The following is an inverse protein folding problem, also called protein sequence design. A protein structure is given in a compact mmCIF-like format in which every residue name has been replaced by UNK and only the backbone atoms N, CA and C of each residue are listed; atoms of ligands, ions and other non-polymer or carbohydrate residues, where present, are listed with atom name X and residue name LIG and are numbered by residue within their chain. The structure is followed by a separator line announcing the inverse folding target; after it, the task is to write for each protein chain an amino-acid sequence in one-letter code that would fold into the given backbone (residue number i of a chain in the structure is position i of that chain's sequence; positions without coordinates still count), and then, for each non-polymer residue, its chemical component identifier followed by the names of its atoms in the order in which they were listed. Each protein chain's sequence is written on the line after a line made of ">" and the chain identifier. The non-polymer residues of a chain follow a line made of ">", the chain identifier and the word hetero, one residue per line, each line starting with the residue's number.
data_IF_086137149865
#
_entry.id   IF_086137149865
#
_cell.length_a   1.000
_cell.length_b   1.000
_cell.length_c   1.000
_cell.angle_alpha   90.00
_cell.angle_beta   90.00
_cell.angle_gamma   90.00
#
_symmetry.space_group_name_H-M   'P 1'
#
loop_
_entity.id
_entity.type
_entity.pdbx_description
1 polymer ?
#
# COMPACT_ATOMS: atom_id res chain seq x y z
N UNK A 1 53.13 -2.63 -24.35
CA UNK A 1 52.71 -1.20 -23.49
C UNK A 1 50.80 -1.61 -23.87
N UNK A 2 50.72 -1.24 -25.18
CA UNK A 2 49.17 -0.90 -25.19
C UNK A 2 48.12 -2.54 -25.00
N UNK A 3 48.94 -3.13 -25.07
CA UNK A 3 48.12 -4.87 -24.63
C UNK A 3 47.42 -4.94 -23.22
N UNK A 4 48.24 -4.40 -22.12
CA UNK A 4 47.86 -4.30 -21.39
C UNK A 4 47.09 -3.09 -20.86
N UNK A 5 46.90 -2.56 -21.03
CA UNK A 5 46.10 -1.17 -20.97
C UNK A 5 44.72 -1.66 -21.28
N UNK A 6 44.30 -2.03 -22.61
CA UNK A 6 43.16 -3.08 -23.07
C UNK A 6 42.36 -3.90 -22.12
N UNK A 7 43.30 -4.53 -21.48
CA UNK A 7 42.82 -5.76 -20.58
C UNK A 7 42.38 -5.26 -19.47
N UNK A 8 43.06 -4.36 -19.06
CA UNK A 8 42.77 -3.58 -17.71
C UNK A 8 41.57 -2.66 -17.81
N UNK A 9 41.08 -2.03 -18.97
CA UNK A 9 40.09 -1.65 -19.67
C UNK A 9 38.63 -2.59 -19.49
N UNK A 10 39.00 -3.62 -19.86
CA UNK A 10 37.84 -4.08 -20.10
C UNK A 10 37.54 -5.49 -18.85
N UNK A 11 38.16 -5.61 -17.69
CA UNK A 11 38.18 -5.96 -16.65
C UNK A 11 37.20 -4.18 -15.78
N UNK A 12 37.78 -3.22 -15.93
CA UNK A 12 37.15 -2.12 -15.27
C UNK A 12 35.62 -1.72 -16.23
N UNK A 13 35.53 -2.10 -17.11
CA UNK A 13 34.14 -2.20 -18.02
C UNK A 13 33.17 -3.65 -17.54
N UNK A 14 33.77 -4.90 -16.94
CA UNK A 14 33.25 -6.14 -16.47
C UNK A 14 32.98 -5.79 -15.02
N UNK A 15 33.59 -4.92 -13.70
CA UNK A 15 33.34 -4.48 -12.83
C UNK A 15 32.51 -3.48 -12.89
N UNK A 16 32.04 -2.22 -13.94
CA UNK A 16 30.86 -2.23 -13.77
C UNK A 16 29.66 -2.90 -13.88
N UNK A 17 30.02 -4.23 -13.54
CA UNK A 17 28.50 -4.22 -13.59
C UNK A 17 27.47 -4.15 -12.75
N UNK A 18 26.00 -3.74 -13.40
CA UNK A 18 25.23 -3.57 -12.94
C UNK A 18 24.70 -3.79 -11.57
N UNK A 19 24.66 -3.33 -10.51
CA UNK A 19 24.58 -3.57 -9.37
C UNK A 19 23.15 -3.36 -8.99
N UNK A 20 22.86 -4.87 -9.06
CA UNK A 20 21.67 -4.91 -8.94
C UNK A 20 21.17 -4.15 -7.30
N UNK A 21 20.43 -3.30 -7.81
CA UNK A 21 20.18 -2.52 -6.48
C UNK A 21 19.16 -3.32 -5.61
N UNK A 22 20.54 -3.82 -4.65
CA UNK A 22 19.39 -4.60 -3.36
C UNK A 22 18.88 -3.83 -2.30
N UNK A 23 17.84 -4.35 -1.55
CA UNK A 23 17.38 -3.55 -0.68
C UNK A 23 17.08 -5.19 1.10
N UNK A 24 17.21 -4.54 2.31
CA UNK A 24 16.62 -4.77 2.91
C UNK A 24 15.14 -4.66 3.78
N UNK A 25 14.08 -5.59 3.84
CA UNK A 25 12.89 -5.43 4.13
C UNK A 25 12.48 -6.12 5.40
N UNK A 26 11.35 -4.82 6.19
CA UNK A 26 10.96 -5.59 6.98
C UNK A 26 9.22 -6.53 6.96
N UNK A 27 8.99 -7.15 7.19
CA UNK A 27 7.19 -7.46 7.01
C UNK A 27 7.29 -7.63 8.43
N UNK A 28 5.83 -6.99 8.78
CA UNK A 28 5.08 -6.78 10.20
C UNK A 28 3.69 -7.53 10.20
N UNK A 29 3.41 -8.53 10.58
CA UNK A 29 2.25 -8.75 10.91
C UNK A 29 0.92 -8.06 11.13
N UNK A 30 1.57 -7.22 12.11
CA UNK A 30 0.18 -5.94 12.51
C UNK A 30 1.11 -4.37 12.89
N UNK A 31 1.56 -3.97 11.92
CA UNK A 31 2.45 -2.66 11.53
C UNK A 31 1.90 -1.69 12.71
N UNK A 32 0.34 -1.28 13.07
CA UNK A 32 -0.29 -0.54 14.81
C UNK A 32 0.44 -0.87 16.00
N UNK A 33 0.71 -2.31 15.80
CA UNK A 33 1.78 -2.22 17.39
C UNK A 33 2.49 -1.87 17.42
N UNK A 34 3.45 -1.53 16.95
CA UNK A 34 4.29 -0.91 16.70
C UNK A 34 4.60 0.26 17.16
N UNK A 35 5.75 1.28 17.59
CA UNK A 35 5.76 2.54 17.96
C UNK A 35 6.46 2.93 16.73
N UNK A 36 5.29 3.52 16.45
CA UNK A 36 5.55 4.34 14.69
C UNK A 36 5.55 5.51 15.04
N UNK A 37 6.37 6.65 14.44
CA UNK A 37 6.31 7.86 14.03
C UNK A 37 5.95 8.10 12.27
N UNK A 38 5.93 9.46 11.96
CA UNK A 38 5.84 9.84 10.90
C UNK A 38 7.15 11.01 9.91
N UNK A 39 7.43 10.99 8.73
CA UNK A 39 8.88 11.72 8.21
C UNK A 39 8.82 12.63 9.24
N UNK A 40 8.21 13.84 10.15
CA UNK A 40 8.24 14.60 10.64
C UNK A 40 9.02 14.41 12.13
N UNK A 41 8.79 12.87 12.65
CA UNK A 41 9.00 12.15 13.88
C UNK A 41 8.01 12.14 14.84
N UNK A 42 6.79 12.36 14.34
CA UNK A 42 5.65 12.88 15.01
C UNK A 42 4.51 11.36 15.37
N UNK A 43 4.00 11.12 16.16
CA UNK A 43 2.95 9.95 16.34
C UNK A 43 2.31 10.08 15.32
N UNK A 44 1.67 9.18 14.82
CA UNK A 44 0.91 8.78 13.73
C UNK A 44 -0.67 8.81 13.85
N UNK A 45 -1.44 9.22 13.71
CA UNK A 45 -2.70 10.00 14.04
C UNK A 45 -3.41 8.97 13.32
N UNK A 46 -4.37 8.70 13.62
CA UNK A 46 -5.76 7.93 12.96
C UNK A 46 -5.86 7.65 11.91
N UNK A 47 -5.92 8.70 11.07
CA UNK A 47 -6.10 8.44 9.57
C UNK A 47 -4.54 8.15 8.99
N UNK A 48 -3.30 7.88 9.86
CA UNK A 48 -2.50 7.56 9.04
C UNK A 48 -1.79 6.24 9.49
N UNK A 49 -2.28 5.61 10.72
CA UNK A 49 -2.69 4.59 11.33
C UNK A 49 -3.43 3.43 10.28
N UNK A 50 -4.58 4.32 10.20
CA UNK A 50 -5.48 3.35 9.13
C UNK A 50 -5.19 2.81 8.20
N UNK A 51 -4.17 3.38 7.48
CA UNK A 51 -3.58 3.27 6.17
C UNK A 51 -2.07 1.76 6.20
N UNK A 52 -1.93 1.65 7.52
CA UNK A 52 -1.26 0.35 7.94
C UNK A 52 -1.80 -1.09 7.75
N UNK A 53 -1.84 -1.94 7.05
CA UNK A 53 -2.39 -2.97 6.81
C UNK A 53 -1.67 -4.04 7.36
N UNK A 54 -2.44 -5.46 7.65
CA UNK A 54 -1.46 -6.34 8.15
C UNK A 54 -1.04 -6.99 7.27
N UNK A 55 0.43 -7.61 7.47
CA UNK A 55 2.13 -7.98 6.94
C UNK A 55 2.37 -6.60 5.33
N UNK A 56 2.67 -5.54 5.95
CA UNK A 56 3.18 -4.53 5.75
C UNK A 56 4.63 -4.45 5.26
N UNK A 57 5.14 -5.08 4.23
CA UNK A 57 6.75 -4.76 3.80
C UNK A 57 6.92 -3.16 4.00
N UNK A 58 8.26 -2.96 4.71
CA UNK A 58 8.86 -1.67 4.89
C UNK A 58 10.19 -2.26 4.67
N UNK A 59 10.45 -1.25 3.62
CA UNK A 59 12.10 -1.40 2.92
C UNK A 59 13.08 -0.04 4.13
N UNK A 60 13.92 -1.38 4.46
CA UNK A 60 14.96 -0.80 5.59
C UNK A 60 15.50 0.48 4.47
N UNK A 61 15.81 1.62 5.03
CA UNK A 61 16.47 2.41 4.48
C UNK A 61 17.70 2.87 5.29
N UNK A 62 17.56 2.90 6.85
CA UNK A 62 18.25 2.67 7.66
C UNK A 62 18.44 1.65 8.78
N UNK A 63 18.67 0.74 9.26
CA UNK A 63 18.71 -0.32 10.07
C UNK A 63 18.54 0.54 11.90
N UNK A 64 19.81 1.59 11.67
CA UNK A 64 19.74 2.58 13.35
C UNK A 64 19.83 3.97 12.75
N UNK A 65 18.99 4.72 13.11
CA UNK A 65 19.25 6.25 13.14
C UNK A 65 19.04 6.79 15.07
N UNK A 66 19.82 7.81 14.79
CA UNK A 66 19.03 8.75 16.27
C UNK A 66 18.32 9.73 16.04
N UNK A 67 16.88 9.55 16.57
CA UNK A 67 15.94 11.28 15.98
C UNK A 67 16.71 12.39 16.54
N UNK A 68 15.97 13.24 15.94
CA UNK A 68 16.49 14.18 16.34
C UNK A 68 16.30 15.68 17.67
N UNK A 69 15.94 14.50 18.52
CA UNK A 69 15.96 14.72 20.21
C UNK A 69 17.73 14.32 20.24
N UNK A 70 18.00 13.65 20.18
CA UNK A 70 19.56 13.03 20.07
C UNK A 70 20.19 12.12 21.18
N UNK A 71 18.75 11.31 21.18
CA UNK A 71 19.08 9.70 22.34
C UNK A 71 18.10 9.05 21.61
N UNK A 72 17.19 9.27 20.95
CA UNK A 72 16.12 7.89 20.36
C UNK A 72 16.59 7.52 19.87
N UNK A 73 16.87 5.87 19.63
CA UNK A 73 17.18 5.28 18.86
C UNK A 73 15.87 4.54 17.84
N UNK A 74 15.86 4.47 16.54
CA UNK A 74 14.78 4.47 15.52
C UNK A 74 15.19 3.45 14.58
N UNK A 75 14.35 3.13 13.43
CA UNK A 75 14.94 2.88 12.37
C UNK A 75 13.91 3.70 11.27
N UNK A 76 14.74 3.95 10.42
CA UNK A 76 13.99 4.54 9.44
C UNK A 76 13.75 3.69 8.15
N UNK A 77 12.32 3.23 8.00
CA UNK A 77 11.81 2.51 7.13
C UNK A 77 10.85 3.63 5.69
N UNK A 78 10.53 2.88 4.16
CA UNK A 78 9.75 2.98 3.85
C UNK A 78 8.25 2.09 3.75
N UNK A 79 7.14 2.81 3.00
CA UNK A 79 6.37 1.67 2.71
C UNK A 79 5.78 2.36 0.92
N UNK A 80 6.05 2.56 0.04
CA UNK A 80 5.58 3.08 -0.99
C UNK A 80 6.31 4.76 -1.36
N UNK A 81 5.87 5.95 -1.24
CA UNK A 81 5.87 6.98 -1.03
C UNK A 81 5.96 7.44 0.46
N UNK A 82 5.63 7.00 1.48
CA UNK A 82 5.82 7.32 3.04
C UNK A 82 7.24 6.60 3.67
N UNK A 83 7.58 7.61 4.44
CA UNK A 83 8.84 7.60 4.84
C UNK A 83 8.16 7.20 6.91
N UNK A 84 8.93 6.59 7.50
CA UNK A 84 8.62 5.88 8.57
C UNK A 84 9.60 5.73 9.56
N UNK A 85 9.40 6.47 11.04
CA UNK A 85 10.60 6.05 11.72
C UNK A 85 10.00 5.05 12.65
N UNK A 86 10.90 3.46 12.87
CA UNK A 86 9.74 2.88 14.27
C UNK A 86 10.62 3.09 15.20
N UNK A 87 10.27 3.25 16.58
CA UNK A 87 11.48 3.13 17.49
C UNK A 87 11.98 1.62 17.94
N UNK A 88 12.99 1.77 18.14
CA UNK A 88 13.59 0.19 18.67
C UNK A 88 14.47 -0.32 20.05
N UNK A 89 14.86 -0.99 20.52
CA UNK A 89 15.01 -1.54 21.85
C UNK A 89 16.69 -1.29 21.47
N UNK A 90 17.30 -2.04 20.45
CA UNK A 90 18.60 -2.56 19.98
C UNK A 90 18.38 -2.13 18.43
N UNK A 91 19.61 -2.66 18.02
CA UNK A 91 19.74 -2.72 16.09
C UNK A 91 19.04 -4.03 16.01
N UNK A 92 17.48 -3.12 15.00
CA UNK A 92 16.97 -4.79 14.35
C UNK A 92 15.63 -4.54 15.17
N UNK A 93 15.74 -4.45 16.23
CA UNK A 93 14.47 -4.86 17.79
C UNK A 93 13.60 -3.73 17.76
N UNK A 94 12.22 -4.02 17.00
CA UNK A 94 11.51 -2.86 17.46
C UNK A 94 10.84 -3.01 18.64
N UNK A 95 10.26 -1.94 18.87
CA UNK A 95 9.33 -2.18 20.53
C UNK A 95 8.16 -2.30 20.22
N UNK A 96 8.10 -2.88 21.19
CA UNK A 96 6.63 -3.85 21.24
C UNK A 96 6.45 -5.08 20.15
N UNK A 97 7.56 -5.48 19.90
CA UNK A 97 7.38 -6.87 18.51
C UNK A 97 6.20 -7.80 19.06
N UNK A 98 6.11 -8.04 20.31
CA UNK A 98 5.05 -8.94 20.63
C UNK A 98 3.56 -8.95 20.52
N UNK A 99 3.24 -7.77 20.06
CA UNK A 99 2.43 -7.00 19.95
C UNK A 99 2.23 -7.21 18.50
N UNK A 100 3.28 -7.02 17.89
CA UNK A 100 3.38 -6.69 16.49
C UNK A 100 2.93 -8.35 15.69
N UNK A 101 2.67 -9.73 16.33
CA UNK A 101 2.46 -10.73 15.28
C UNK A 101 3.53 -11.19 15.00
N UNK A 102 3.58 -11.83 13.84
CA UNK A 102 4.82 -11.93 13.18
C UNK A 102 5.60 -11.46 12.63
N UNK A 103 6.85 -11.29 12.71
CA UNK A 103 7.64 -9.96 12.27
C UNK A 103 8.70 -10.82 11.26
N UNK A 104 9.38 -10.37 10.55
CA UNK A 104 10.38 -10.83 9.70
C UNK A 104 11.34 -10.29 8.93
N UNK A 105 12.71 -9.95 9.26
CA UNK A 105 13.06 -9.21 8.12
C UNK A 105 13.88 -10.64 7.10
N UNK A 106 14.37 -9.86 5.87
CA UNK A 106 14.69 -9.97 4.58
C UNK A 106 15.88 -9.50 4.57
N UNK A 107 17.20 -10.02 4.06
CA UNK A 107 18.17 -9.02 3.69
C UNK A 107 18.65 -8.92 1.94
N UNK A 108 19.17 -8.25 1.76
CA UNK A 108 19.75 -8.39 0.18
C UNK A 108 18.60 -8.47 -0.93
N UNK A 109 17.29 -8.37 -0.80
CA UNK A 109 16.11 -8.83 -1.83
C UNK A 109 16.30 -7.64 -3.12
N UNK A 110 15.97 -8.31 -4.21
CA UNK A 110 15.78 -7.38 -5.28
C UNK A 110 14.22 -6.65 -5.04
N UNK A 111 14.55 -5.39 -4.92
CA UNK A 111 13.28 -4.29 -4.75
C UNK A 111 12.42 -4.46 -6.67
N UNK A 112 10.86 -4.58 -6.50
CA UNK A 112 10.19 -4.38 -8.03
C UNK A 112 9.56 -3.26 -8.04
N UNK A 113 8.94 -2.91 -7.27
CA UNK A 113 7.86 -1.94 -6.76
C UNK A 113 7.13 -1.03 -8.06
N UNK A 114 6.64 -1.90 -8.87
CA UNK A 114 6.01 -1.82 -10.36
C UNK A 114 4.53 -2.33 -9.50
N UNK A 115 3.61 -2.01 -10.74
CA UNK A 115 2.39 -2.70 -10.64
C UNK A 115 2.44 -3.26 -11.94
N UNK A 116 1.73 -4.38 -12.25
CA UNK A 116 1.42 -5.61 -12.51
C UNK A 116 0.09 -6.15 -13.09
N UNK A 117 -0.25 -6.34 -14.45
CA UNK A 117 -1.28 -7.51 -14.87
C UNK A 117 -1.22 -8.80 -14.60
N UNK A 118 -1.32 -9.29 -13.89
CA UNK A 118 -1.60 -11.31 -14.08
C UNK A 118 -1.84 -11.52 -15.35
N UNK A 119 -1.51 -12.23 -15.98
CA UNK A 119 -2.35 -12.98 -17.30
C UNK A 119 -2.66 -14.31 -17.23
N UNK A 120 -2.46 -15.20 -16.09
CA UNK A 120 -2.80 -16.26 -15.78
C UNK A 120 -3.67 -16.34 -14.07
N UNK A 121 -3.95 -17.29 -13.80
CA UNK A 121 -4.50 -18.02 -12.71
C UNK A 121 -3.27 -18.02 -11.91
N UNK A 122 -2.80 -17.45 -10.64
CA UNK A 122 -1.81 -17.92 -9.63
C UNK A 122 -1.88 -17.50 -7.99
N UNK A 123 -1.32 -18.79 -7.79
CA UNK A 123 -1.86 -19.19 -6.01
C UNK A 123 -1.32 -18.09 -5.25
N UNK A 124 -1.76 -17.60 -4.23
CA UNK A 124 -0.89 -16.78 -3.20
C UNK A 124 -1.35 -17.45 -2.01
N UNK A 125 0.15 -17.64 -1.56
CA UNK A 125 0.20 -17.47 0.10
C UNK A 125 0.55 -16.39 1.12
N UNK A 126 -0.41 -16.74 1.78
CA UNK A 126 -0.30 -15.32 3.34
C UNK A 126 0.52 -15.56 4.17
N UNK A 127 1.29 -14.06 5.16
CA UNK A 127 2.15 -14.72 5.81
C UNK A 127 3.62 -13.84 5.82
N UNK A 128 4.23 -13.87 7.04
CA UNK A 128 5.65 -13.59 6.21
C UNK A 128 6.70 -14.73 5.79
N UNK A 129 6.13 -16.24 5.80
CA UNK A 129 6.75 -16.62 4.79
C UNK A 129 6.24 -17.54 3.45
N UNK A 130 7.04 -17.79 2.59
CA UNK A 130 6.38 -17.96 1.47
C UNK A 130 6.18 -19.38 1.36
N UNK A 131 4.74 -19.36 0.70
CA UNK A 131 4.63 -21.14 0.41
C UNK A 131 3.46 -22.03 1.59
N UNK A 132 3.39 -21.11 3.33
CA UNK A 132 2.94 -21.66 4.27
C UNK A 132 1.59 -21.73 4.62
N UNK A 133 1.64 -20.77 3.93
CA UNK A 133 -0.14 -20.50 4.31
C UNK A 133 -1.46 -19.71 2.93
N UNK A 134 -1.74 -20.94 2.59
CA UNK A 134 -2.63 -20.87 1.18
C UNK A 134 -3.84 -19.70 1.72
N UNK A 135 -3.82 -18.28 0.48
CA UNK A 135 -4.71 -17.22 0.81
C UNK A 135 -5.54 -17.26 -0.52
N UNK A 136 -5.69 -17.84 -1.09
CA UNK A 136 -6.72 -18.10 -2.40
C UNK A 136 -5.78 -17.88 -3.94
N UNK A 137 -6.72 -17.82 -4.57
CA UNK A 137 -6.06 -17.47 -6.09
C UNK A 137 -6.23 -16.09 -6.83
N UNK A 138 -4.91 -15.12 -7.15
CA UNK A 138 -5.19 -14.21 -7.93
C UNK A 138 -5.83 -14.87 -9.65
N UNK A 139 -6.93 -13.98 -10.06
CA UNK A 139 -7.57 -14.24 -10.86
C UNK A 139 -6.70 -13.79 -12.59
N UNK A 140 -6.95 -14.31 -13.69
CA UNK A 140 -6.64 -13.48 -14.98
C UNK A 140 -6.88 -12.37 -15.07
N UNK A 141 -6.28 -11.82 -15.73
CA UNK A 141 -6.26 -10.06 -15.35
C UNK A 141 -6.69 -9.20 -14.19
N UNK A 142 -5.67 -9.69 -13.21
CA UNK A 142 -6.16 -8.86 -12.08
C UNK A 142 -5.00 -7.88 -12.15
N UNK A 143 -5.00 -6.49 -11.32
CA UNK A 143 -4.05 -5.91 -10.84
C UNK A 143 -3.11 -6.11 -9.65
N UNK A 144 -2.08 -6.35 -9.77
CA UNK A 144 -1.00 -6.31 -8.21
C UNK A 144 0.05 -5.38 -8.42
N UNK A 145 0.50 -5.08 -7.22
CA UNK A 145 1.76 -4.29 -6.77
C UNK A 145 3.11 -5.52 -6.42
N UNK A 146 3.91 -5.83 -6.72
CA UNK A 146 4.92 -6.29 -6.62
C UNK A 146 6.17 -5.17 -6.05
N UNK A 147 6.45 -5.83 -4.63
CA UNK A 147 7.37 -4.92 -3.64
C UNK A 147 8.63 -5.46 -4.23
N UNK A 148 8.87 -6.70 -3.96
CA UNK A 148 10.39 -7.46 -4.16
C UNK A 148 10.29 -8.80 -4.43
N UNK A 149 11.22 -9.46 -4.95
CA UNK A 149 11.42 -10.97 -5.07
C UNK A 149 12.74 -11.16 -4.31
N UNK A 150 12.24 -12.53 -3.21
CA UNK A 150 13.15 -13.24 -2.66
C UNK A 150 13.17 -14.67 -2.85
N UNK A 151 14.29 -15.16 -3.67
CA UNK A 151 14.75 -16.46 -4.64
C UNK A 151 13.24 -16.31 -5.44
N UNK A 152 12.87 -17.38 -5.59
CA UNK A 152 11.42 -17.55 -6.45
C UNK A 152 10.30 -16.98 -6.10
N UNK A 153 10.27 -16.41 -5.14
CA UNK A 153 9.16 -16.32 -4.62
C UNK A 153 8.90 -14.45 -5.16
N UNK A 154 7.84 -13.58 -5.06
CA UNK A 154 7.51 -12.36 -5.12
C UNK A 154 6.28 -12.00 -4.50
N UNK A 155 6.82 -11.31 -3.46
CA UNK A 155 5.82 -10.21 -2.49
C UNK A 155 5.43 -9.35 -2.99
N UNK A 156 3.82 -9.40 -3.24
CA UNK A 156 2.93 -8.75 -3.68
C UNK A 156 1.78 -8.06 -2.97
N UNK A 157 1.02 -6.92 -2.95
CA UNK A 157 -0.57 -6.87 -2.77
C UNK A 157 -1.11 -6.70 -3.95
N UNK A 158 -2.29 -7.95 -3.42
CA UNK A 158 -3.40 -7.63 -4.44
C UNK A 158 -5.14 -6.99 -3.57
N UNK A 159 -6.18 -7.06 -4.37
CA UNK A 159 -7.30 -6.83 -3.79
C UNK A 159 -7.47 -8.08 -2.60
N UNK A 160 -7.10 -9.02 -2.42
CA UNK A 160 -7.44 -10.19 -1.87
C UNK A 160 -6.19 -9.84 -0.38
N UNK A 161 -5.64 -9.12 -0.46
CA UNK A 161 -4.64 -8.66 0.74
C UNK A 161 -3.25 -8.67 0.29
N UNK A 162 -1.67 -8.99 0.91
CA UNK A 162 -0.58 -8.83 0.59
C UNK A 162 -0.07 -10.92 1.03
N UNK A 163 0.38 -11.05 -0.10
CA UNK A 163 1.05 -12.73 0.05
C UNK A 163 2.37 -12.73 -0.77
N UNK A 164 2.59 -13.98 -0.60
CA UNK A 164 3.51 -14.30 -1.78
C UNK A 164 3.02 -15.18 -2.75
N UNK A 165 3.56 -14.97 -3.90
CA UNK A 165 3.66 -15.70 -5.45
C UNK A 165 4.57 -16.38 -5.74
N UNK A 166 4.64 -17.30 -6.64
CA UNK A 166 5.72 -17.63 -7.58
C UNK A 166 4.74 -17.37 -8.93
N UNK A 167 5.79 -16.14 -9.34
CA UNK A 167 5.62 -15.83 -10.41
C UNK A 167 6.71 -15.19 -11.74
N UNK A 168 6.72 -15.77 -12.49
CA UNK A 168 7.73 -15.40 -13.52
C UNK A 168 7.23 -14.07 -14.90
N UNK A 169 8.22 -13.83 -15.62
CA UNK A 169 8.09 -13.02 -16.61
C UNK A 169 7.16 -12.89 -17.47
N UNK A 170 6.51 -14.45 -17.27
CA UNK A 170 5.39 -14.51 -18.63
C UNK A 170 3.98 -14.55 -17.92
N UNK A 171 4.42 -14.08 -16.51
CA UNK A 171 2.82 -14.65 -15.75
C UNK A 171 2.60 -13.28 -15.72
N UNK A 172 2.71 -11.99 -16.00
CA UNK A 172 2.08 -10.24 -15.95
C UNK A 172 2.81 -9.91 -17.04
N UNK A 173 2.15 -8.95 -17.36
CA UNK A 173 2.84 -7.64 -18.07
C UNK A 173 2.67 -6.61 -16.89
N UNK A 174 4.43 -5.54 -16.97
CA UNK A 174 4.17 -4.61 -16.18
C UNK A 174 3.47 -3.08 -16.78
N UNK A 175 2.33 -3.15 -16.05
CA UNK A 175 1.50 -1.95 -16.28
C UNK A 175 2.81 -0.51 -15.62
N UNK A 176 3.63 -0.59 -17.25
CA UNK A 176 4.03 1.24 -17.33
C UNK A 176 3.17 2.24 -17.42
N UNK A 177 2.52 2.96 -16.38
CA UNK A 177 2.18 4.28 -16.22
C UNK A 177 3.08 5.67 -17.38
N UNK A 178 3.14 5.63 -18.78
CA UNK A 178 3.09 6.70 -19.58
C UNK A 178 3.40 7.85 -18.43
N UNK A 179 4.53 8.44 -18.14
CA UNK A 179 4.65 9.56 -17.23
C UNK A 179 4.03 10.99 -18.25
N UNK A 180 2.81 10.98 -18.87
CA UNK A 180 2.28 11.66 -19.65
C UNK A 180 0.48 11.31 -19.78
N UNK A 181 0.24 10.07 -19.50
CA UNK A 181 -1.52 10.10 -19.62
C UNK A 181 -1.92 11.09 -18.60
N UNK A 182 -2.73 11.97 -19.21
CA UNK A 182 -3.22 12.84 -18.72
C UNK A 182 -4.19 11.93 -17.26
N UNK A 183 -4.81 12.86 -16.27
CA UNK A 183 -5.87 12.19 -15.40
C UNK A 183 -7.24 12.07 -15.93
N UNK A 184 -7.39 11.32 -16.59
CA UNK A 184 -8.89 10.56 -17.96
C UNK A 184 -8.05 8.90 -17.47
N UNK A 185 -8.55 8.33 -16.48
CA UNK A 185 -10.43 9.21 -16.38
C UNK A 185 -10.57 8.26 -14.42
N UNK A 186 -9.84 8.93 -13.61
CA UNK A 186 -9.74 8.46 -12.23
C UNK A 186 -11.36 8.88 -11.87
N UNK A 187 -12.01 9.47 -12.74
CA UNK A 187 -13.71 9.44 -12.07
C UNK A 187 -14.52 8.71 -12.86
N UNK A 188 -14.30 7.78 -13.99
CA UNK A 188 -14.93 6.77 -14.24
C UNK A 188 -14.47 5.02 -13.34
N UNK A 189 -13.08 5.35 -12.81
CA UNK A 189 -12.72 4.29 -11.89
C UNK A 189 -13.67 4.32 -10.51
N UNK A 190 -14.12 5.48 -10.22
CA UNK A 190 -14.55 5.67 -8.24
C UNK A 190 -15.82 5.72 -8.80
N UNK A 191 -16.18 6.08 -10.17
CA UNK A 191 -18.01 6.37 -9.99
C UNK A 191 -18.65 5.35 -9.79
N UNK A 192 -18.33 4.24 -10.16
CA UNK A 192 -19.08 2.86 -10.21
C UNK A 192 -18.99 2.40 -8.58
N UNK A 193 -17.64 2.96 -8.11
CA UNK A 193 -17.35 2.14 -6.69
C UNK A 193 -18.83 2.96 -5.94
N UNK A 194 -19.04 4.27 -5.88
CA UNK A 194 -19.48 5.45 -5.24
C UNK A 194 -21.02 4.77 -5.62
N UNK A 195 -21.34 4.08 -6.82
CA UNK A 195 -22.77 4.01 -7.15
C UNK A 195 -23.22 2.95 -6.55
N UNK A 196 -22.10 1.86 -6.60
CA UNK A 196 -22.21 0.17 -5.46
C UNK A 196 -22.89 0.89 -4.19
N UNK A 197 -21.91 1.88 -3.36
CA UNK A 197 -22.18 2.05 -1.97
C UNK A 197 -23.21 2.95 -1.81
N UNK A 198 -23.97 3.80 -2.79
CA UNK A 198 -25.02 4.52 -2.51
C UNK A 198 -26.06 3.34 -2.92
N UNK A 199 -26.28 1.90 -3.43
CA UNK A 199 -27.45 1.05 -3.54
C UNK A 199 -27.19 0.55 -2.47
N UNK A 200 -26.19 0.29 -1.93
CA UNK A 200 -26.18 -0.64 -0.68
C UNK A 200 -26.93 0.51 0.66
N UNK A 201 -26.31 1.85 0.59
CA UNK A 201 -27.10 2.87 1.38
C UNK A 201 -28.59 3.15 1.59
N UNK A 202 -29.11 3.06 -0.05
CA UNK A 202 -30.42 2.92 -0.29
C UNK A 202 -31.25 1.87 0.23
N UNK A 203 -30.66 0.70 0.15
CA UNK A 203 -31.18 -0.26 0.38
C UNK A 203 -31.80 -0.68 2.29
N UNK A 204 -30.49 0.17 2.83
CA UNK A 204 -30.31 -0.27 4.39
C UNK A 204 -31.40 0.99 5.02
N UNK A 205 -31.37 2.01 4.04
CA UNK A 205 -32.42 3.14 4.65
C UNK A 205 -33.68 3.33 4.61
N UNK A 206 -33.74 2.28 3.30
CA UNK A 206 -35.78 1.93 2.99
C UNK A 206 -35.94 1.12 4.44
N UNK A 207 -35.07 0.21 4.70
CA UNK A 207 -35.78 -0.96 5.41
C UNK A 207 -35.83 -0.01 7.43
N UNK A 208 -34.73 0.77 7.57
CA UNK A 208 -34.74 1.46 8.61
C UNK A 208 -35.58 3.22 9.08
N UNK A 209 -36.21 3.50 7.56
CA UNK A 209 -36.97 4.48 7.65
C UNK A 209 -38.52 3.62 7.51
N UNK A 210 -38.88 2.15 7.00
CA UNK A 210 -40.13 1.37 7.27
C UNK A 210 -40.23 1.13 8.85
N UNK A 211 -39.31 1.09 9.66
CA UNK A 211 -39.11 0.82 10.69
C UNK A 211 -39.37 2.17 12.10
N UNK A 212 -38.62 3.31 11.36
CA UNK A 212 -39.19 4.04 12.76
C UNK A 212 -39.83 5.19 12.33
N UNK A 213 -40.97 4.70 11.43
CA UNK A 213 -41.74 6.27 11.14
C UNK A 213 -41.71 7.86 10.30
N UNK A 214 -39.72 7.77 10.71
CA UNK A 214 -39.22 8.74 10.15
C UNK A 214 -39.09 9.30 8.59
N UNK A 215 -39.17 9.61 7.96
CA UNK A 215 -39.07 9.76 6.50
C UNK A 215 -37.47 10.74 6.67
N UNK A 216 -36.49 10.15 7.23
CA UNK A 216 -34.73 10.28 6.95
C UNK A 216 -34.64 10.46 5.63
N UNK A 217 -33.84 11.98 5.26
CA UNK A 217 -32.84 11.62 3.89
C UNK A 217 -32.02 11.22 4.04
N UNK A 218 -32.20 9.98 2.84
CA UNK A 218 -31.22 8.79 2.74
C UNK A 218 -29.76 9.57 2.08
N UNK A 219 -28.38 9.49 2.98
CA UNK A 219 -27.00 9.94 2.79
C UNK A 219 -26.45 9.10 1.37
N UNK A 220 -25.83 10.22 0.18
CA UNK A 220 -25.73 9.64 -0.30
C UNK A 220 -23.82 10.38 -0.89
N UNK A 221 -22.56 9.10 -0.93
CA UNK A 221 -21.81 9.33 -1.62
C UNK A 221 -21.65 10.34 -2.62
N UNK A 222 -20.98 11.39 -2.84
CA UNK A 222 -20.48 12.55 -3.69
C UNK A 222 -19.13 12.77 -4.32
N UNK A 223 -18.87 12.25 -5.24
CA UNK A 223 -17.40 12.46 -6.08
C UNK A 223 -17.49 13.91 -6.59
N UNK A 224 -16.59 15.13 -6.09
CA UNK A 224 -15.95 16.57 -6.53
C UNK A 224 -14.75 16.39 -7.16
N UNK A 225 -15.02 16.90 -8.33
CA UNK A 225 -13.20 17.28 -8.43
C UNK A 225 -13.04 19.06 -8.31
N UNK A 226 -12.10 18.44 -7.74
CA UNK A 226 -11.26 19.91 -7.18
C UNK A 226 -9.58 20.06 -8.08
N UNK A 227 -9.34 21.22 -8.32
CA UNK A 227 -8.12 21.39 -9.31
C UNK A 227 -6.85 20.15 -9.48
N UNK A 228 -6.66 19.82 -8.41
CA UNK A 228 -5.83 19.27 -8.08
C UNK A 228 -5.76 17.44 -7.14
N UNK A 229 -7.09 17.57 -6.92
CA UNK A 229 -7.95 16.51 -5.82
C UNK A 229 -9.72 16.23 -6.49
N UNK A 230 -9.52 14.78 -6.19
CA UNK A 230 -11.25 14.52 -5.71
C UNK A 230 -11.72 14.02 -4.89
N UNK A 231 -12.43 14.87 -4.11
CA UNK A 231 -13.29 15.02 -2.97
C UNK A 231 -14.21 13.82 -3.62
N UNK A 232 -14.90 12.73 -1.81
CA UNK A 232 -15.50 12.03 -2.24
C UNK A 232 -16.23 12.37 -0.90
N UNK A 233 -17.38 12.90 -0.15
CA UNK A 233 -18.29 13.18 0.58
C UNK A 233 -19.64 12.82 0.37
N UNK A 234 -19.87 12.45 2.13
CA UNK A 234 -21.36 11.84 2.03
C UNK A 234 -22.22 13.22 2.22
N UNK A 235 -23.54 13.00 1.78
CA UNK A 235 -24.79 14.43 2.10
C UNK A 235 -25.94 13.76 2.29
N UNK A 236 -26.70 14.04 2.99
CA UNK A 236 -26.33 15.41 4.04
C UNK A 236 -25.22 14.60 5.15
N UNK A 237 -24.88 15.43 5.33
CA UNK A 237 -23.51 14.70 6.74
C UNK A 237 -24.00 14.84 8.22
N UNK A 238 -25.25 15.25 8.40
CA UNK A 238 -26.17 15.66 9.33
C UNK A 238 -26.98 14.21 9.87
N UNK A 239 -26.36 12.62 9.58
CA UNK A 239 -26.90 11.49 10.10
C UNK A 239 -26.67 11.57 12.03
N UNK A 240 -27.37 11.29 12.42
CA UNK A 240 -27.12 10.56 13.49
C UNK A 240 -26.22 9.63 13.54
N UNK A 241 -25.87 8.52 12.67
CA UNK A 241 -25.55 7.45 12.75
C UNK A 241 -23.62 7.55 12.44
N UNK A 242 -23.37 7.14 13.10
CA UNK A 242 -21.43 7.11 12.59
C UNK A 242 -21.61 6.30 11.50
N UNK A 243 -20.74 6.53 10.14
CA UNK A 243 -20.78 5.43 9.30
C UNK A 243 -19.00 5.48 8.83
N UNK A 244 -18.25 5.81 10.13
CA UNK A 244 -16.59 5.50 9.92
C UNK A 244 -16.23 3.78 9.38
N UNK A 245 -16.69 3.12 9.97
CA UNK A 245 -16.45 1.74 9.02
C UNK A 245 -16.65 1.50 7.86
N UNK A 246 -18.18 2.70 7.07
CA UNK A 246 -18.64 2.67 5.91
C UNK A 246 -17.52 2.88 4.87
N UNK A 247 -17.12 4.41 5.53
CA UNK A 247 -16.16 5.04 5.10
C UNK A 247 -14.70 4.66 4.64
N UNK A 248 -14.33 3.55 6.24
CA UNK A 248 -13.03 3.40 5.48
C UNK A 248 -13.06 2.19 4.85
N UNK A 249 -13.87 1.28 4.15
CA UNK A 249 -14.28 0.07 3.31
C UNK A 249 -14.21 0.71 2.04
N UNK A 250 -14.82 1.78 2.01
CA UNK A 250 -14.90 2.56 0.32
C UNK A 250 -14.00 3.50 0.24
N UNK A 251 -13.34 4.26 0.92
CA UNK A 251 -11.74 4.52 0.95
C UNK A 251 -11.25 3.54 0.46
N UNK A 252 -11.09 2.25 1.30
CA UNK A 252 -10.15 1.09 0.62
C UNK A 252 -10.22 0.59 -0.53
N UNK A 253 -11.66 0.47 -1.14
CA UNK A 253 -11.62 0.40 -2.78
C UNK A 253 -11.68 0.99 -3.40
N UNK A 254 -11.55 2.95 -3.30
CA UNK A 254 -11.30 3.39 -4.08
C UNK A 254 -10.16 3.70 -4.45
N UNK A 255 -9.28 2.87 -2.90
CA UNK A 255 -7.81 2.78 -3.07
C UNK A 255 -7.13 2.04 -4.03
N UNK A 256 -7.80 0.59 -4.11
CA UNK A 256 -7.81 -0.23 -5.10
C UNK A 256 -8.41 0.02 -6.02
N UNK A 257 -9.25 0.54 -6.79
CA UNK A 257 -9.42 1.21 -8.16
C UNK A 257 -8.27 1.91 -8.77
N UNK A 258 -7.64 2.77 -7.87
CA UNK A 258 -6.72 3.77 -8.29
C UNK A 258 -4.90 3.12 -8.01
N UNK A 259 -5.26 1.49 -8.24
CA UNK A 259 -3.67 1.18 -7.86
C UNK A 259 -2.83 0.81 -9.57
N UNK A 260 -1.56 1.44 -9.42
CA UNK A 260 -0.73 1.72 -10.31
C UNK A 260 -1.37 3.32 -10.72
N UNK A 261 -2.28 4.12 -10.32
CA UNK A 261 -2.15 5.31 -10.59
C UNK A 261 -1.23 6.65 -9.90
N UNK A 262 -0.43 7.36 -10.35
CA UNK A 262 0.24 8.17 -9.40
C UNK A 262 -0.99 9.10 -8.78
N UNK A 263 -1.49 8.63 -7.65
CA UNK A 263 -2.38 9.64 -6.43
C UNK A 263 -2.30 9.10 -5.03
N UNK A 264 -2.48 9.69 -4.51
CA UNK A 264 -3.02 9.39 -2.80
C UNK A 264 -4.25 9.36 -2.31
N UNK A 265 -4.92 8.32 -1.83
CA UNK A 265 -5.68 8.89 -0.93
C UNK A 265 -5.86 8.84 0.26
N UNK A 266 -6.44 9.77 1.23
CA UNK A 266 -6.66 9.83 2.34
C UNK A 266 -7.56 9.74 2.88
N UNK A 267 -8.65 9.20 3.88
CA UNK A 267 -9.46 9.37 4.97
C UNK A 267 -9.46 10.84 5.80
N UNK A 268 -10.28 11.83 5.86
CA UNK A 268 -10.47 12.86 6.47
C UNK A 268 -11.74 12.93 7.45
N UNK A 269 -11.86 13.52 8.11
CA UNK A 269 -13.47 13.87 8.92
C UNK A 269 -14.47 14.20 7.64
N UNK A 270 -13.85 14.78 6.83
CA UNK A 270 -15.06 15.20 5.85
C UNK A 270 -15.28 14.40 4.26
N UNK A 271 -14.72 13.04 4.43
CA UNK A 271 -14.64 12.53 3.34
C UNK A 271 -13.86 11.49 3.15
N UNK A 272 -13.39 11.14 1.86
CA UNK A 272 -12.31 10.61 1.35
C UNK A 272 -11.79 11.82 0.18
N UNK A 273 -10.15 11.77 0.13
CA UNK A 273 -9.73 12.90 -0.45
C UNK A 273 -8.58 11.80 -1.43
N UNK A 274 -8.46 12.53 -2.98
CA UNK A 274 -7.90 11.44 -3.79
C UNK A 274 -7.02 12.84 -4.11
N UNK A 275 -5.72 12.74 -3.86
CA UNK A 275 -4.72 13.66 -4.36
C UNK A 275 -4.12 13.15 -5.59
N UNK A 276 -3.73 13.60 -6.73
CA UNK A 276 -3.13 13.48 -7.61
C UNK A 276 -1.58 14.03 -7.71
N UNK A 277 -0.49 13.15 -8.13
CA UNK A 277 0.92 13.10 -8.14
C UNK A 277 1.55 14.06 -9.25
#
# INVERSE_FOLDING_TARGET
>A
MERTEKIIAMWLLLAAGVYAQTADVLIVEKPPALRLLNRYEQSLGESEMARLYSFMPFEILRPQVILSDGFTPAMKVRNGADDYFILIESPGKPINLSSAGNVKMFYQIRPLNDTVLIQHSIDVSQGIEPGKVHAGVIGQNAPAVRFFKAGNWTYLRTLIGTGWAQIDKNDYTILRTPSNKQPADVESLIQPIIAEANTVLKNLFVVLNRHDAADKSIPQWQLRKEQKKYMCTLTPSDSDYSFTESSKLLAREITNALLGIPCRTRLTDSGIEIIMH
#
